data_IF_961319615466
#
_entry.id   IF_961319615466
#
_cell.length_a   1.000
_cell.length_b   1.000
_cell.length_c   1.000
_cell.angle_alpha   90.00
_cell.angle_beta   90.00
_cell.angle_gamma   90.00
#
_symmetry.space_group_name_H-M   'P 1'
#
loop_
_entity.id
_entity.type
_entity.pdbx_description
1 polymer ?
#
# COMPACT_ATOMS: atom_id res chain seq x y z
N UNK A 1 1.22 4.79 7.28
CA UNK A 1 0.63 4.90 5.46
C UNK A 1 -0.42 3.27 5.47
N UNK A 2 -1.59 3.95 4.48
CA UNK A 2 -2.21 3.32 3.88
C UNK A 2 -1.89 3.42 2.64
N UNK A 3 -1.75 1.82 1.93
CA UNK A 3 -1.34 1.93 0.70
C UNK A 3 -2.41 1.10 -0.48
N UNK A 4 -2.85 1.65 -1.36
CA UNK A 4 -3.96 0.83 -2.20
C UNK A 4 -3.31 0.70 -3.45
N UNK A 5 -3.58 -0.61 -3.79
CA UNK A 5 -3.46 -0.85 -5.23
C UNK A 5 -4.74 -1.54 -5.99
N UNK A 6 -5.49 0.00 -6.73
CA UNK A 6 -7.18 -0.29 -7.18
C UNK A 6 -7.13 -1.35 -8.29
N UNK A 7 -7.66 -1.80 -8.19
CA UNK A 7 -8.32 -2.96 -9.41
C UNK A 7 -9.12 -2.11 -10.41
N UNK A 8 -8.11 -2.09 -11.82
CA UNK A 8 -8.49 -1.38 -13.07
C UNK A 8 -9.74 -1.66 -13.97
N UNK A 9 -10.00 -2.69 -13.66
CA UNK A 9 -11.24 -2.89 -14.16
C UNK A 9 -12.53 -3.49 -13.21
N UNK A 10 -14.14 -2.67 -13.43
CA UNK A 10 -15.09 -3.39 -12.78
C UNK A 10 -16.50 -4.16 -13.34
N UNK A 11 -15.10 -5.18 -13.82
CA UNK A 11 -16.05 -6.64 -14.27
C UNK A 11 -16.17 -7.48 -13.15
N UNK A 12 -17.01 -8.29 -13.35
CA UNK A 12 -17.41 -9.74 -12.06
C UNK A 12 -16.08 -10.47 -12.15
N UNK A 13 -14.98 -10.69 -13.16
CA UNK A 13 -13.91 -11.29 -13.06
C UNK A 13 -13.03 -10.17 -12.72
N UNK A 14 -13.10 -9.14 -11.85
CA UNK A 14 -12.15 -8.16 -11.51
C UNK A 14 -11.21 -8.88 -10.61
N UNK A 15 -9.81 -7.75 -10.96
CA UNK A 15 -9.00 -8.41 -9.53
C UNK A 15 -9.19 -7.93 -8.71
N UNK A 16 -9.05 -8.23 -7.49
CA UNK A 16 -8.75 -7.49 -5.88
C UNK A 16 -7.88 -6.19 -5.43
N UNK A 17 -8.66 -5.22 -4.85
CA UNK A 17 -7.90 -4.08 -4.40
C UNK A 17 -7.23 -4.51 -3.45
N UNK A 18 -5.63 -3.94 -3.59
CA UNK A 18 -5.45 -4.40 -2.83
C UNK A 18 -5.27 -3.22 -1.61
N UNK A 19 -5.39 -3.31 -0.45
CA UNK A 19 -5.18 -2.07 0.55
C UNK A 19 -4.83 -3.08 2.17
N UNK A 20 -3.28 -2.18 2.12
CA UNK A 20 -2.91 -2.58 2.99
C UNK A 20 -1.77 -1.43 4.16
N UNK A 21 -2.39 -1.79 5.26
CA UNK A 21 -1.52 -1.13 6.52
C UNK A 21 -0.15 -0.70 6.76
N UNK A 22 0.36 0.20 6.71
CA UNK A 22 1.77 -0.42 7.19
C UNK A 22 2.18 0.37 7.96
N UNK A 23 3.54 0.11 9.18
CA UNK A 23 3.96 1.38 10.13
C UNK A 23 5.31 1.47 10.19
N UNK A 24 5.75 2.01 10.35
CA UNK A 24 7.70 2.05 10.98
C UNK A 24 7.61 2.61 12.38
N UNK A 25 8.19 1.95 13.25
CA UNK A 25 8.97 2.91 14.46
C UNK A 25 10.25 3.43 14.33
N UNK A 26 10.63 4.12 15.20
CA UNK A 26 12.16 4.72 15.92
C UNK A 26 12.97 4.00 15.00
N UNK A 27 13.35 2.99 15.25
CA UNK A 27 14.38 1.77 15.39
C UNK A 27 14.26 1.45 13.66
N UNK A 28 13.32 1.66 12.63
CA UNK A 28 13.60 1.50 11.38
C UNK A 28 12.96 0.08 11.96
N UNK A 29 12.10 -0.28 11.94
CA UNK A 29 11.24 -1.72 12.02
C UNK A 29 9.92 -1.06 11.36
N UNK A 30 9.61 -2.30 10.36
CA UNK A 30 8.44 -2.32 9.76
C UNK A 30 7.55 -3.16 10.23
N UNK A 31 5.94 -2.75 9.87
CA UNK A 31 4.95 -3.43 10.81
C UNK A 31 3.92 -3.41 9.37
N UNK A 32 3.51 -5.11 9.35
CA UNK A 32 2.51 -4.84 8.45
C UNK A 32 1.22 -5.11 9.42
N UNK A 33 0.43 -3.67 9.69
CA UNK A 33 -0.84 -3.43 10.79
C UNK A 33 -2.16 -4.83 10.15
N UNK A 34 -2.44 -4.03 9.22
CA UNK A 34 -4.05 -4.55 8.51
C UNK A 34 -3.98 -4.78 7.09
N UNK A 35 -4.66 -5.69 7.06
CA UNK A 35 -4.69 -6.13 4.98
C UNK A 35 -6.46 -6.40 5.36
N UNK A 36 -6.96 -4.70 4.51
CA UNK A 36 -8.12 -5.06 3.70
C UNK A 36 -8.51 -4.94 2.47
N UNK A 37 -7.58 -5.42 2.00
CA UNK A 37 -8.13 -6.03 0.44
C UNK A 37 -9.31 -6.87 0.05
N UNK A 38 -9.67 -7.03 -0.80
CA UNK A 38 -10.89 -7.50 -1.56
C UNK A 38 -11.41 -7.09 -2.90
N UNK A 39 -12.22 -7.69 -2.81
CA UNK A 39 -13.01 -7.11 -4.23
C UNK A 39 -14.44 -5.96 -3.98
N UNK A 40 -14.01 -4.95 -4.46
CA UNK A 40 -14.60 -3.58 -4.05
C UNK A 40 -14.84 -3.00 -5.34
N UNK A 41 -16.07 -2.29 -5.15
CA UNK A 41 -16.57 -1.15 -5.57
C UNK A 41 -15.31 -0.10 -6.03
N UNK A 42 -15.33 0.82 -6.74
CA UNK A 42 -14.19 2.07 -5.97
C UNK A 42 -14.98 2.55 -5.15
N UNK A 43 -16.35 2.90 -4.73
CA UNK A 43 -16.54 3.81 -3.65
C UNK A 43 -16.49 3.14 -1.98
N UNK A 44 -16.44 1.49 -2.83
CA UNK A 44 -16.54 0.80 -1.18
C UNK A 44 -14.52 0.55 -1.22
N UNK A 45 -13.58 0.37 -1.86
CA UNK A 45 -12.59 0.60 -1.41
C UNK A 45 -11.67 1.88 -1.22
N UNK A 46 -12.32 2.77 -1.86
CA UNK A 46 -12.13 4.24 -1.23
C UNK A 46 -12.33 4.66 0.18
N UNK A 47 -13.85 4.29 0.70
CA UNK A 47 -14.23 4.32 1.83
C UNK A 47 -13.56 3.26 2.96
N UNK A 48 -13.29 2.59 2.38
CA UNK A 48 -12.24 1.63 3.35
C UNK A 48 -10.86 1.78 3.51
N UNK A 49 -10.17 2.66 2.89
CA UNK A 49 -8.57 2.92 2.34
C UNK A 49 -8.98 4.32 3.54
N UNK A 50 -10.04 5.25 3.88
CA UNK A 50 -10.21 6.17 4.19
C UNK A 50 -10.17 5.76 5.44
N UNK A 51 -11.43 5.03 6.31
CA UNK A 51 -11.18 4.04 7.61
C UNK A 51 -10.87 3.92 8.09
N UNK A 52 -9.36 3.08 7.26
CA UNK A 52 -8.41 2.62 7.35
C UNK A 52 -7.37 3.90 8.19
N UNK A 53 -7.07 5.26 7.06
CA UNK A 53 -6.79 5.88 7.43
C UNK A 53 -6.80 6.80 8.98
N UNK A 54 -8.51 7.10 9.22
CA UNK A 54 -8.74 7.20 10.58
C UNK A 54 -8.06 6.25 11.69
N UNK A 55 -8.52 5.48 11.58
CA UNK A 55 -8.29 3.70 12.65
C UNK A 55 -7.19 3.42 13.04
N UNK A 56 -5.82 3.99 11.87
CA UNK A 56 -4.79 3.96 12.36
C UNK A 56 -3.98 5.30 12.75
N UNK A 57 -4.92 6.54 12.60
CA UNK A 57 -4.24 7.68 12.55
C UNK A 57 -2.66 7.50 11.55
N UNK A 58 -3.28 6.78 10.07
CA UNK A 58 -1.77 7.16 9.13
C UNK A 58 -1.48 8.57 9.14
N UNK A 59 -0.41 8.58 8.30
CA UNK A 59 0.10 9.96 7.76
C UNK A 59 -0.21 10.46 6.24
N UNK A 60 -0.89 9.24 5.78
CA UNK A 60 -1.09 9.85 4.06
C UNK A 60 -1.58 8.43 3.55
N UNK A 61 -2.73 8.11 2.98
CA UNK A 61 -2.46 6.94 1.67
C UNK A 61 -1.60 7.48 0.19
N UNK A 62 -1.39 5.88 0.10
CA UNK A 62 -0.61 6.06 -1.06
C UNK A 62 -1.13 4.90 -1.89
N UNK A 63 -1.01 5.73 -2.83
CA UNK A 63 -1.18 4.89 -4.59
C UNK A 63 -0.54 4.32 -5.70
N UNK A 64 -0.43 3.61 -6.46
CA UNK A 64 0.20 3.72 -8.07
C UNK A 64 -0.71 4.32 -8.86
N UNK A 65 -0.26 5.57 -9.71
CA UNK A 65 -1.05 6.16 -10.69
C UNK A 65 -0.73 5.27 -11.90
N UNK A 66 -1.64 5.04 -12.99
CA UNK A 66 -0.93 4.43 -14.46
C UNK A 66 -1.19 6.26 -15.31
N UNK A 67 -0.97 6.12 -16.39
CA UNK A 67 -1.08 6.89 -17.44
C UNK A 67 -2.22 7.81 -17.93
N UNK A 68 -3.73 7.54 -17.17
CA UNK A 68 -4.89 8.03 -17.27
C UNK A 68 -4.84 8.89 -16.23
N UNK A 69 -3.88 9.41 -15.55
CA UNK A 69 -4.72 10.80 -14.75
C UNK A 69 -5.13 9.52 -13.11
N UNK A 70 -5.08 10.53 -12.19
CA UNK A 70 -5.21 10.25 -10.73
C UNK A 70 -6.77 10.11 -10.11
N UNK A 71 -6.95 9.04 -11.12
CA UNK A 71 -8.74 8.88 -10.58
C UNK A 71 -9.15 8.20 -9.21
N UNK A 72 -8.27 7.67 -8.44
CA UNK A 72 -7.79 7.40 -6.91
C UNK A 72 -7.88 8.75 -6.53
N UNK A 73 -7.21 9.38 -6.43
CA UNK A 73 -7.46 10.78 -5.94
C UNK A 73 -8.47 11.70 -6.04
N UNK A 74 -9.48 11.55 -6.81
CA UNK A 74 -10.63 12.19 -7.26
C UNK A 74 -11.68 11.16 -6.60
N UNK A 75 -11.33 10.24 -6.59
CA UNK A 75 -12.60 9.42 -6.02
C UNK A 75 -12.07 9.47 -3.97
N UNK A 76 -10.77 9.49 -4.11
CA UNK A 76 -10.84 10.07 -1.97
C UNK A 76 -11.06 11.65 -1.71
N UNK A 77 -10.56 12.20 -2.53
CA UNK A 77 -11.71 13.34 -2.48
C UNK A 77 -13.01 13.91 -2.77
N UNK A 78 -13.25 12.86 -3.43
CA UNK A 78 -15.11 12.89 -3.35
C UNK A 78 -15.93 12.47 -2.09
N UNK A 79 -15.48 11.53 -1.59
CA UNK A 79 -15.24 11.26 -0.41
C UNK A 79 -14.69 11.84 1.02
N UNK A 80 -13.90 12.34 0.79
CA UNK A 80 -13.01 12.81 2.06
C UNK A 80 -12.16 14.01 1.46
N UNK A 81 -12.04 15.03 1.55
CA UNK A 81 -11.17 16.15 0.78
C UNK A 81 -10.03 16.14 2.00
N UNK A 82 -10.00 15.83 3.28
CA UNK A 82 -9.06 16.37 4.29
C UNK A 82 -8.21 15.38 4.48
N UNK A 83 -8.40 14.10 3.33
CA UNK A 83 -7.12 13.25 3.83
C UNK A 83 -6.03 13.24 2.97
N UNK A 84 -4.77 13.48 3.62
CA UNK A 84 -3.21 13.69 2.87
C UNK A 84 -3.01 12.58 1.83
N UNK A 85 -3.11 12.71 0.62
CA UNK A 85 -3.18 11.48 -0.41
C UNK A 85 -1.66 12.02 -1.45
N UNK A 86 -0.80 10.80 -1.69
CA UNK A 86 0.40 11.10 -2.66
C UNK A 86 0.07 9.74 -3.96
N UNK A 87 -0.09 10.43 -4.96
CA UNK A 87 0.22 9.13 -6.01
C UNK A 87 1.82 8.97 -6.19
N UNK A 88 2.04 7.72 -6.33
CA UNK A 88 3.45 6.70 -6.72
C UNK A 88 3.31 6.48 -8.09
N UNK A 89 4.33 6.31 -8.98
CA UNK A 89 4.40 6.25 -9.91
C UNK A 89 5.65 5.14 -10.37
N UNK A 90 5.47 3.96 -11.17
CA UNK A 90 6.43 3.06 -11.47
C UNK A 90 7.83 3.61 -12.47
N UNK A 91 8.85 3.53 -11.78
CA UNK A 91 10.14 3.81 -12.52
C UNK A 91 10.58 2.54 -13.00
N UNK A 92 10.18 1.38 -12.38
CA UNK A 92 11.07 -0.12 -12.57
C UNK A 92 10.11 -0.96 -12.60
N UNK A 93 10.75 -2.08 -13.02
CA UNK A 93 9.61 -3.46 -13.31
C UNK A 93 9.13 -4.26 -11.64
N UNK A 94 8.02 -4.51 -11.26
CA UNK A 94 7.41 -5.04 -10.27
C UNK A 94 8.74 -5.52 -9.31
N UNK A 95 9.51 -6.99 -9.98
CA UNK A 95 10.45 -7.31 -9.34
C UNK A 95 11.41 -6.62 -9.04
N UNK A 96 11.92 -5.71 -9.53
CA UNK A 96 13.00 -4.37 -9.25
C UNK A 96 12.80 -3.78 -8.03
N UNK A 97 11.33 -3.46 -8.15
CA UNK A 97 10.83 -3.62 -6.69
C UNK A 97 10.36 -3.96 -5.44
N UNK A 98 10.47 -4.86 -5.54
CA UNK A 98 10.08 -5.71 -4.52
C UNK A 98 11.64 -6.49 -3.84
N UNK A 99 12.60 -6.32 -4.56
CA UNK A 99 13.96 -6.49 -4.34
C UNK A 99 14.40 -5.92 -2.77
N UNK A 100 14.00 -4.92 -2.84
CA UNK A 100 14.72 -3.93 -1.80
C UNK A 100 13.86 -4.40 -0.15
N UNK A 101 12.58 -4.89 -0.71
CA UNK A 101 11.12 -4.98 0.54
C UNK A 101 11.65 -6.66 0.67
N UNK A 102 11.95 -7.27 -0.46
CA UNK A 102 12.57 -8.83 0.59
C UNK A 102 13.47 -8.39 1.16
N UNK A 103 14.61 -8.29 0.99
CA UNK A 103 16.09 -7.65 1.82
C UNK A 103 15.43 -7.01 3.40
N UNK A 104 14.34 -6.51 3.02
CA UNK A 104 13.77 -6.01 4.69
C UNK A 104 13.57 -7.08 5.39
N UNK A 105 12.88 -7.94 5.03
CA UNK A 105 12.14 -9.16 5.30
C UNK A 105 13.41 -10.32 5.91
N UNK A 106 14.65 -11.04 4.70
CA UNK A 106 15.83 -11.37 5.42
C UNK A 106 16.58 -10.67 6.34
N UNK A 107 16.28 -9.34 6.44
CA UNK A 107 17.21 -8.73 7.83
C UNK A 107 16.23 -9.11 9.45
N UNK A 108 14.85 -9.36 9.29
CA UNK A 108 14.07 -9.77 10.11
C UNK A 108 13.35 -8.32 10.45
N UNK A 109 13.49 -7.06 9.80
CA UNK A 109 13.12 -5.71 10.04
C UNK A 109 11.65 -5.49 9.52
N UNK A 110 10.87 -6.35 8.80
CA UNK A 110 9.52 -6.20 8.88
C UNK A 110 8.51 -7.55 9.57
N UNK A 111 7.84 -6.84 10.41
CA UNK A 111 7.04 -8.03 11.26
C UNK A 111 5.25 -8.01 11.08
N UNK A 112 4.70 -8.73 10.71
CA UNK A 112 3.35 -8.79 10.76
C UNK A 112 2.64 -8.98 12.31
N UNK A 113 1.93 -8.23 12.11
CA UNK A 113 1.13 -7.90 13.60
C UNK A 113 0.28 -8.76 13.86
N UNK A 114 -0.37 -9.40 12.47
CA UNK A 114 -1.39 -10.66 12.66
C UNK A 114 -1.09 -11.21 11.52
N UNK A 115 -2.15 -12.53 11.80
CA UNK A 115 -1.92 -13.75 10.72
C UNK A 115 -2.71 -13.38 9.27
N UNK A 116 -2.29 -13.01 7.97
CA UNK A 116 -2.41 -12.24 6.84
C UNK A 116 -2.52 -13.62 5.95
N UNK A 117 -3.21 -14.32 5.74
CA UNK A 117 -3.18 -15.75 5.08
C UNK A 117 -3.02 -15.49 3.56
N UNK A 118 -4.02 -14.76 3.29
CA UNK A 118 -3.76 -14.40 1.71
C UNK A 118 -2.64 -13.50 1.01
N UNK A 119 -2.19 -12.20 1.71
CA UNK A 119 -1.42 -11.68 1.73
C UNK A 119 0.29 -12.54 1.54
N UNK A 120 0.44 -13.52 2.58
CA UNK A 120 1.65 -14.54 2.99
C UNK A 120 1.66 -15.30 1.94
N UNK A 121 0.13 -15.88 1.30
CA UNK A 121 0.29 -16.52 0.36
C UNK A 121 0.80 -16.00 -1.02
N UNK A 122 0.52 -14.83 -1.57
CA UNK A 122 0.86 -14.47 -2.57
C UNK A 122 2.45 -14.11 -2.61
N UNK A 123 2.86 -13.44 -1.57
CA UNK A 123 4.62 -13.46 -0.86
C UNK A 123 5.34 -14.53 -1.57
N UNK A 124 4.98 -15.58 -1.30
CA UNK A 124 5.28 -17.06 -1.18
C UNK A 124 5.59 -17.54 -2.82
N UNK A 125 4.20 -17.04 -3.16
CA UNK A 125 4.00 -17.31 -4.87
C UNK A 125 4.60 -16.63 -5.75
N UNK A 126 5.17 -15.32 -5.37
CA UNK A 126 5.90 -14.44 -6.47
C UNK A 126 7.09 -15.03 -6.68
N UNK A 127 6.31 -14.69 -8.66
CA UNK A 127 7.71 -15.39 -9.66
C UNK A 127 8.11 -14.41 -10.35
N UNK A 128 7.13 -13.17 -10.06
CA UNK A 128 7.62 -11.78 -11.23
C UNK A 128 6.69 -11.94 -12.57
N UNK A 129 6.25 -12.93 -12.51
CA UNK A 129 5.50 -13.33 -13.79
C UNK A 129 3.99 -14.06 -13.88
N UNK A 130 3.35 -13.46 -12.31
CA UNK A 130 2.10 -14.29 -12.07
C UNK A 130 0.94 -13.69 -12.61
N UNK A 131 0.29 -14.05 -13.31
CA UNK A 131 -1.20 -13.70 -13.60
C UNK A 131 -1.82 -14.53 -12.33
N UNK A 132 -2.78 -14.24 -11.88
CA UNK A 132 -3.62 -12.82 -11.45
C UNK A 132 -2.68 -11.75 -10.46
N UNK A 133 -2.44 -10.78 -11.46
CA UNK A 133 -1.62 -9.46 -10.50
C UNK A 133 -1.79 -9.69 -8.90
N UNK A 134 -0.58 -9.83 -8.28
CA UNK A 134 -0.86 -10.31 -6.94
C UNK A 134 -0.78 -8.78 -5.78
N UNK A 135 -2.57 -8.28 -5.72
CA UNK A 135 -2.45 -7.02 -5.61
C UNK A 135 -2.09 -6.59 -4.42
N UNK A 136 -2.26 -7.18 -3.51
CA UNK A 136 -1.73 -7.90 -1.89
C UNK A 136 -0.61 -6.86 -1.91
N UNK A 137 0.69 -8.20 -2.73
CA UNK A 137 1.63 -7.73 -2.44
C UNK A 137 2.31 -6.75 -3.17
N UNK A 138 1.53 -5.84 -4.57
CA UNK A 138 1.91 -5.01 -5.21
C UNK A 138 1.70 -4.01 -4.04
N UNK A 139 0.46 -4.14 -2.86
CA UNK A 139 0.15 -2.40 -2.25
C UNK A 139 1.34 -2.41 -1.06
N UNK A 140 1.53 -3.87 -0.62
CA UNK A 140 2.55 -3.83 0.53
C UNK A 140 3.92 -3.48 0.03
N UNK A 141 4.07 -3.63 -0.99
CA UNK A 141 5.81 -3.29 -1.37
C UNK A 141 5.54 -1.80 -2.08
N UNK A 142 4.63 -0.84 -1.92
CA UNK A 142 4.69 0.46 -2.40
C UNK A 142 4.47 1.23 -0.76
N UNK A 143 3.81 0.38 -0.41
CA UNK A 143 3.77 1.28 1.47
C UNK A 143 5.10 0.87 2.11
N UNK A 144 5.43 -0.21 2.26
CA UNK A 144 6.92 -0.51 2.48
C UNK A 144 7.76 0.73 2.13
N UNK A 145 7.92 0.89 0.45
CA UNK A 145 9.25 1.56 -0.32
C UNK A 145 8.52 3.28 0.01
N UNK A 146 7.36 3.41 0.51
CA UNK A 146 7.18 5.10 0.95
C UNK A 146 8.12 4.89 2.14
N UNK A 147 7.19 4.57 3.15
CA UNK A 147 8.20 4.08 4.21
C UNK A 147 10.00 4.24 4.65
N UNK A 148 9.97 3.91 3.73
CA UNK A 148 11.78 3.47 3.74
C UNK A 148 12.36 4.76 2.96
N UNK A 149 11.84 5.27 2.21
CA UNK A 149 12.13 6.83 1.70
C UNK A 149 11.91 7.84 2.92
N UNK A 150 10.79 7.75 3.77
CA UNK A 150 10.53 8.80 4.64
C UNK A 150 11.91 8.54 5.80
N UNK A 151 12.79 8.96 5.21
CA UNK A 151 13.74 9.01 6.53
C UNK A 151 13.42 10.37 7.10
N UNK A 152 13.02 10.49 8.33
CA UNK A 152 12.75 11.58 9.23
C UNK A 152 13.38 12.37 8.81
N UNK A 153 12.92 13.74 8.05
CA UNK A 153 13.16 15.03 8.30
C UNK A 153 12.76 15.43 9.65
N UNK A 154 13.54 15.65 9.90
CA UNK A 154 13.93 15.91 11.93
C UNK A 154 13.80 17.24 11.79
N UNK A 155 12.59 18.15 10.96
CA UNK A 155 12.64 19.85 11.81
C UNK A 155 12.28 19.94 13.00
N UNK A 156 13.65 20.30 13.00
CA UNK A 156 13.92 20.92 14.37
C UNK A 156 13.12 22.05 14.61
N UNK A 157 12.17 22.19 14.67
CA UNK A 157 11.63 23.93 14.60
C UNK A 157 11.82 24.43 16.42
N UNK A 158 13.15 24.81 16.24
CA UNK A 158 13.68 25.83 17.56
C UNK A 158 13.02 26.77 17.48
N UNK A 159 11.52 26.96 18.37
CA UNK A 159 11.28 27.93 18.78
C UNK A 159 11.49 28.99 19.16
#
# INVERSE_FOLDING_TARGET
IVAIDPAVTANENSDETGIIVVGKDYNERYYVLEDMSGKYSPDQWGRKAIDCYYEWQADRIVAEVNNGGDLVERLLRSIDNNVPYRSVRATRGKLTRAEPISALYEQKRVHHVGYFAELESQMCSYTGETRPSPDRLDALVWGLTELSRSRGEVNWRIS
#
